data_IF_503433780778
#
_entry.id   IF_503433780778
#
_cell.length_a   1.000
_cell.length_b   1.000
_cell.length_c   1.000
_cell.angle_alpha   90.00
_cell.angle_beta   90.00
_cell.angle_gamma   90.00
#
_symmetry.space_group_name_H-M   'P 1'
#
loop_
_entity.id
_entity.type
_entity.pdbx_description
1 polymer ?
#
# COMPACT_ATOMS: atom_id res chain seq x y z
N UNK A 1 -13.72 2.19 -15.73
CA UNK A 1 -12.90 1.56 -15.20
C UNK A 1 -11.06 1.81 -15.07
N UNK A 2 -10.83 2.77 -14.27
CA UNK A 2 -9.31 2.61 -14.65
C UNK A 2 -8.46 1.54 -14.96
N UNK A 3 -8.16 1.66 -16.07
CA UNK A 3 -7.36 0.41 -16.94
C UNK A 3 -5.86 0.23 -15.90
N UNK A 4 -5.66 -1.01 -15.29
CA UNK A 4 -4.16 -1.67 -15.21
C UNK A 4 -4.32 -1.10 -16.80
N UNK A 5 -2.80 -0.66 -16.91
CA UNK A 5 -1.95 -0.20 -17.84
C UNK A 5 -1.24 -1.55 -18.73
N UNK A 6 -0.85 -1.71 -19.82
CA UNK A 6 -0.16 -2.61 -20.15
C UNK A 6 1.43 -2.66 -19.78
N UNK A 7 2.39 -0.86 -19.12
CA UNK A 7 3.28 -1.53 -18.59
C UNK A 7 3.40 -1.36 -17.25
N UNK A 8 2.46 -1.55 -16.86
CA UNK A 8 1.66 -1.60 -15.22
C UNK A 8 2.18 -3.13 -15.00
N UNK A 9 1.82 -4.11 -16.06
CA UNK A 9 1.73 -5.69 -15.98
C UNK A 9 2.88 -6.20 -15.55
N UNK A 10 4.62 -5.81 -15.97
CA UNK A 10 5.82 -6.22 -15.30
C UNK A 10 5.62 -5.82 -13.38
N UNK A 11 5.02 -4.81 -13.26
CA UNK A 11 5.37 -4.22 -11.55
C UNK A 11 4.13 -5.94 -10.62
N UNK A 12 3.55 -6.48 -11.79
CA UNK A 12 2.64 -7.09 -10.87
C UNK A 12 1.13 -7.03 -11.07
N UNK A 13 0.67 -5.97 -11.42
CA UNK A 13 -0.57 -5.72 -11.78
C UNK A 13 -1.16 -6.47 -13.17
N UNK A 14 -2.23 -6.85 -12.82
CA UNK A 14 -3.01 -7.92 -13.40
C UNK A 14 -4.47 -7.33 -14.40
N UNK A 15 -4.59 -7.19 -15.41
CA UNK A 15 -4.89 -6.81 -16.25
C UNK A 15 -6.34 -7.97 -17.43
N UNK A 16 -5.88 -8.82 -17.09
CA UNK A 16 -6.57 -9.95 -17.85
C UNK A 16 -6.97 -10.87 -16.92
N UNK A 17 -7.98 -11.84 -16.60
CA UNK A 17 -8.91 -12.12 -16.48
C UNK A 17 -8.03 -13.43 -14.94
N UNK A 18 -8.54 -13.44 -13.83
CA UNK A 18 -8.56 -14.33 -13.37
C UNK A 18 -9.52 -14.56 -12.65
N UNK A 19 -9.26 -16.38 -12.06
CA UNK A 19 -10.76 -16.66 -11.53
C UNK A 19 -11.06 -17.48 -9.93
N UNK A 20 -10.15 -16.52 -9.15
CA UNK A 20 -9.38 -16.59 -7.74
C UNK A 20 -10.61 -16.37 -6.88
N UNK A 21 -10.99 -15.49 -7.01
CA UNK A 21 -12.30 -15.00 -6.85
C UNK A 21 -13.72 -16.09 -6.75
N UNK A 22 -13.57 -17.03 -8.01
CA UNK A 22 -14.99 -17.91 -8.14
C UNK A 22 -14.27 -18.96 -7.09
N UNK A 23 -13.38 -19.19 -6.82
CA UNK A 23 -13.02 -20.50 -5.63
C UNK A 23 -13.31 -19.78 -4.23
N UNK A 24 -13.06 -18.69 -3.90
CA UNK A 24 -12.75 -18.18 -2.50
C UNK A 24 -12.76 -16.26 -2.05
N UNK A 25 -12.50 -15.74 -1.30
CA UNK A 25 -12.06 -14.36 -0.59
C UNK A 25 -11.32 -14.30 -0.84
N UNK A 26 -10.38 -12.58 -0.60
CA UNK A 26 -9.01 -12.30 -0.34
C UNK A 26 -8.27 -13.12 0.78
N UNK A 27 -8.94 -14.03 1.65
CA UNK A 27 -7.97 -14.67 2.63
C UNK A 27 -7.41 -13.95 3.52
N UNK A 28 -7.75 -12.67 3.68
CA UNK A 28 -7.19 -11.56 4.85
C UNK A 28 -6.86 -12.67 6.11
N UNK A 29 -7.74 -13.38 6.57
CA UNK A 29 -6.74 -13.91 8.35
C UNK A 29 -5.97 -15.13 7.75
N UNK A 30 -6.50 -15.53 7.19
CA UNK A 30 -4.90 -16.13 6.53
C UNK A 30 -3.71 -15.92 5.75
N UNK A 31 -3.65 -14.86 5.43
CA UNK A 31 -2.78 -13.70 4.85
C UNK A 31 -2.00 -13.49 6.20
N UNK A 32 -2.62 -12.64 6.99
CA UNK A 32 -2.32 -12.19 8.21
C UNK A 32 -1.38 -13.04 9.34
N UNK A 33 -1.63 -14.55 9.19
CA UNK A 33 -1.11 -15.48 9.73
C UNK A 33 0.16 -16.01 9.32
N UNK A 34 0.59 -16.50 7.93
CA UNK A 34 1.15 -16.44 7.25
C UNK A 34 2.73 -15.25 6.90
N UNK A 35 2.06 -13.89 6.84
CA UNK A 35 2.77 -12.72 7.04
C UNK A 35 3.44 -12.57 8.61
N UNK A 36 2.33 -12.87 9.60
CA UNK A 36 3.21 -13.01 11.00
C UNK A 36 3.98 -13.71 11.13
N UNK A 37 4.38 -14.69 10.35
CA UNK A 37 5.15 -16.30 10.55
C UNK A 37 6.51 -16.21 9.54
N UNK A 38 6.42 -15.41 8.92
CA UNK A 38 7.74 -15.18 7.36
C UNK A 38 7.93 -13.22 7.44
N UNK A 39 8.99 -13.42 7.42
CA UNK A 39 8.99 -11.53 6.55
C UNK A 39 9.03 -11.37 5.57
N UNK A 40 9.28 -9.86 5.21
CA UNK A 40 8.79 -9.29 3.99
C UNK A 40 10.02 -9.42 3.01
N UNK A 41 10.75 -10.59 3.18
CA UNK A 41 12.06 -10.95 2.20
C UNK A 41 11.97 -12.73 2.24
N UNK A 42 11.17 -13.20 2.74
CA UNK A 42 10.57 -14.86 3.05
C UNK A 42 10.83 -15.44 1.45
N UNK A 43 11.55 -16.36 1.18
CA UNK A 43 11.38 -17.00 -0.15
C UNK A 43 10.06 -17.32 -0.71
N UNK A 44 9.96 -17.93 -2.16
CA UNK A 44 8.17 -18.25 -2.42
C UNK A 44 8.21 -19.80 -1.64
N UNK A 45 9.51 -20.51 -1.96
CA UNK A 45 9.69 -22.04 -1.55
C UNK A 45 9.41 -22.28 0.31
N UNK A 46 10.22 -21.11 0.57
CA UNK A 46 9.48 -21.00 2.15
C UNK A 46 8.20 -20.77 2.65
N UNK A 47 7.50 -19.75 1.88
CA UNK A 47 5.88 -19.58 2.51
C UNK A 47 5.44 -20.90 2.05
N UNK A 48 5.93 -21.85 0.62
CA UNK A 48 5.20 -23.04 0.31
C UNK A 48 5.09 -23.82 1.14
N UNK A 49 6.29 -23.89 2.12
CA UNK A 49 6.87 -25.47 3.21
C UNK A 49 5.55 -24.23 4.01
N UNK A 50 5.82 -23.99 4.92
CA UNK A 50 5.01 -23.14 5.66
C UNK A 50 3.63 -24.08 5.61
N UNK A 51 2.78 -23.71 4.60
CA UNK A 51 1.13 -23.19 4.77
C UNK A 51 1.27 -24.96 3.91
N UNK A 52 2.28 -25.54 3.34
CA UNK A 52 1.57 -26.76 2.33
C UNK A 52 2.08 -27.91 3.56
N UNK A 53 3.40 -27.80 3.98
CA UNK A 53 4.14 -29.14 4.62
C UNK A 53 3.64 -28.67 5.95
N UNK A 54 3.98 -27.49 6.43
CA UNK A 54 3.77 -27.77 8.06
C UNK A 54 2.86 -27.41 8.59
N UNK A 55 1.56 -27.05 7.56
CA UNK A 55 0.16 -26.27 7.57
C UNK A 55 0.14 -25.60 8.75
N UNK A 56 0.85 -24.20 8.43
CA UNK A 56 1.01 -22.99 9.69
C UNK A 56 -0.58 -22.04 9.17
N UNK A 57 -1.38 -22.65 8.73
CA UNK A 57 -2.34 -22.07 8.28
C UNK A 57 -4.39 -23.38 8.82
N UNK A 58 -3.29 -24.31 9.45
CA UNK A 58 -4.31 -25.51 10.17
C UNK A 58 -5.38 -25.31 9.16
N UNK A 59 -5.09 -25.92 8.09
CA UNK A 59 -6.45 -26.40 6.83
C UNK A 59 -6.08 -28.14 7.26
N UNK A 60 -7.24 -28.55 7.10
CA UNK A 60 -7.87 -29.73 7.16
C UNK A 60 -7.02 -31.10 6.52
N UNK A 61 -6.74 -30.28 5.96
CA UNK A 61 -6.76 -31.66 4.87
C UNK A 61 -5.19 -31.22 3.61
N UNK A 62 -4.24 -31.87 3.04
CA UNK A 62 -3.95 -31.35 2.39
C UNK A 62 -3.83 -30.95 1.26
N UNK A 63 -5.24 -31.19 0.59
CA UNK A 63 -5.46 -30.52 -0.46
C UNK A 63 -6.17 -29.06 -0.26
N UNK A 64 -7.02 -29.32 0.62
CA UNK A 64 -6.95 -27.73 1.34
C UNK A 64 -6.22 -26.62 1.40
N UNK A 65 -5.15 -27.58 2.18
CA UNK A 65 -3.41 -26.66 2.33
C UNK A 65 -3.01 -25.97 0.67
N UNK A 66 -2.94 -26.66 -0.16
CA UNK A 66 -2.18 -26.57 -1.87
C UNK A 66 -3.34 -25.35 -2.34
N UNK A 67 -4.68 -25.74 -1.86
CA UNK A 67 -5.70 -24.79 -2.56
C UNK A 67 -5.38 -23.26 -2.33
N UNK A 68 -5.30 -23.31 -0.34
CA UNK A 68 -5.48 -22.09 -0.15
C UNK A 68 -4.16 -21.28 -0.23
N UNK A 69 -2.90 -21.82 -0.42
CA UNK A 69 -1.50 -21.70 -0.89
C UNK A 69 -1.53 -20.70 -2.18
N UNK A 70 -2.58 -21.66 -3.16
CA UNK A 70 -2.55 -21.02 -4.65
C UNK A 70 -3.49 -19.91 -4.79
N UNK A 71 -4.21 -19.69 -3.79
CA UNK A 71 -5.26 -18.83 -3.71
C UNK A 71 -4.27 -17.03 -2.99
N UNK A 72 -3.81 -17.56 -2.20
CA UNK A 72 -2.79 -16.74 -1.80
C UNK A 72 -1.23 -16.16 -2.70
N UNK A 73 -1.14 -17.17 -3.48
CA UNK A 73 -0.09 -16.88 -4.56
C UNK A 73 -1.01 -15.82 -5.59
N UNK A 74 -2.40 -16.61 -6.10
CA UNK A 74 -3.04 -15.72 -6.78
C UNK A 74 -3.29 -14.42 -6.79
N UNK A 75 -4.13 -14.28 -5.53
CA UNK A 75 -4.31 -12.37 -4.93
C UNK A 75 -2.92 -11.64 -4.48
N UNK A 76 -2.16 -12.61 -3.97
CA UNK A 76 -1.14 -11.42 -3.34
C UNK A 76 0.22 -11.45 -4.03
N UNK A 77 0.63 -12.56 -5.13
CA UNK A 77 1.87 -12.64 -5.48
C UNK A 77 2.89 -13.46 -5.25
N UNK A 78 2.62 -13.23 -3.98
CA UNK A 78 3.78 -14.19 -2.73
C UNK A 78 5.14 -14.44 -3.50
N UNK A 79 6.15 -13.31 -4.30
CA UNK A 79 7.32 -13.60 -4.64
C UNK A 79 7.61 -11.97 -4.77
N UNK A 80 9.06 -11.62 -4.17
CA UNK A 80 9.68 -10.83 -3.74
C UNK A 80 10.08 -9.96 -5.40
N UNK A 81 9.90 -10.50 -6.67
CA UNK A 81 10.40 -10.25 -7.74
C UNK A 81 9.13 -8.93 -8.48
N UNK A 82 7.81 -9.32 -7.51
CA UNK A 82 6.99 -8.53 -7.75
C UNK A 82 6.28 -7.23 -6.93
N UNK A 83 6.72 -6.09 -7.58
CA UNK A 83 6.85 -5.05 -6.77
C UNK A 83 5.42 -4.71 -5.94
N UNK A 84 4.54 -5.10 -6.04
CA UNK A 84 2.92 -5.20 -6.03
C UNK A 84 3.11 -5.77 -4.65
N UNK A 85 3.82 -7.00 -4.31
CA UNK A 85 3.39 -8.05 -3.26
C UNK A 85 4.86 -7.05 -2.43
N UNK A 86 6.04 -6.94 -3.12
CA UNK A 86 7.36 -6.48 -2.04
C UNK A 86 6.55 -5.34 -1.20
N UNK A 87 6.36 -4.10 -1.83
CA UNK A 87 5.57 -3.15 -1.54
C UNK A 87 4.68 -3.16 -0.18
N UNK A 88 3.61 -4.41 -0.88
CA UNK A 88 2.38 -4.65 0.71
C UNK A 88 3.32 -5.35 1.42
N UNK A 89 4.43 -6.08 1.24
CA UNK A 89 4.75 -6.86 2.80
C UNK A 89 5.67 -5.78 3.64
N UNK A 90 6.62 -4.88 2.76
CA UNK A 90 6.97 -3.87 3.32
C UNK A 90 5.68 -2.84 4.51
N UNK A 91 4.87 -2.27 4.11
CA UNK A 91 3.80 -1.37 4.46
C UNK A 91 2.97 -2.03 5.34
N UNK A 92 2.95 -3.75 5.42
CA UNK A 92 2.22 -4.46 6.26
C UNK A 92 2.66 -4.73 7.86
N UNK A 93 3.78 -4.39 7.77
CA UNK A 93 5.10 -4.22 9.25
C UNK A 93 5.14 -3.15 9.61
N UNK A 94 4.88 -1.68 9.09
CA UNK A 94 4.76 -0.69 9.61
C UNK A 94 3.94 -0.54 9.56
N UNK A 95 2.07 -0.42 9.27
CA UNK A 95 1.08 -0.26 9.75
C UNK A 95 0.05 -1.22 10.57
N UNK A 96 0.17 -2.07 11.44
CA UNK A 96 -0.55 -2.63 11.66
C UNK A 96 -2.09 -2.65 11.71
N UNK A 97 -2.51 -1.57 11.63
CA UNK A 97 -4.24 -1.15 12.03
C UNK A 97 -4.67 -1.09 9.95
N UNK A 98 -3.59 -0.54 9.39
CA UNK A 98 -4.02 -0.05 7.95
C UNK A 98 -3.91 -1.82 7.07
N UNK A 99 -3.23 -3.04 7.63
CA UNK A 99 -3.22 -4.59 6.92
C UNK A 99 -4.47 -4.81 6.25
N UNK A 100 -5.60 -4.90 7.15
CA UNK A 100 -6.99 -5.24 5.93
C UNK A 100 -6.87 -4.22 4.43
N UNK A 101 -6.80 -3.03 4.76
CA UNK A 101 -6.50 -2.16 3.71
C UNK A 101 -5.20 -2.51 2.80
N UNK A 102 -4.51 -2.75 3.18
CA UNK A 102 -3.21 -3.25 2.60
C UNK A 102 -3.22 -4.22 2.00
N UNK A 103 -3.87 -5.37 2.51
CA UNK A 103 -4.28 -6.72 1.77
C UNK A 103 -5.20 -6.24 0.66
N UNK A 104 -6.86 -5.44 0.37
CA UNK A 104 -7.85 -5.05 -0.65
C UNK A 104 -6.76 -4.37 -1.69
N UNK A 105 -5.73 -3.43 -1.22
CA UNK A 105 -4.73 -2.81 -2.42
C UNK A 105 -4.31 -3.90 -3.28
N UNK A 106 -3.77 -4.50 -2.27
CA UNK A 106 -2.58 -5.46 -3.30
C UNK A 106 -3.69 -6.52 -4.08
N UNK A 107 -4.89 -7.42 -3.31
CA UNK A 107 -5.69 -8.12 -4.13
C UNK A 107 -6.44 -7.58 -5.13
N UNK A 108 -6.96 -5.97 -5.07
CA UNK A 108 -7.60 -5.18 -6.27
C UNK A 108 -6.56 -4.91 -7.58
N UNK A 109 -5.44 -4.88 -7.21
CA UNK A 109 -4.23 -4.82 -8.23
C UNK A 109 -3.84 -6.29 -9.07
N UNK A 110 -4.62 -7.36 -8.50
CA UNK A 110 -4.14 -8.29 -8.94
C UNK A 110 -5.37 -9.17 -8.89
N UNK A 111 -6.82 -8.92 -8.78
CA UNK A 111 -8.07 -9.17 -9.06
C UNK A 111 -9.03 -8.64 -10.05
N UNK A 112 -9.16 -8.79 -11.21
CA UNK A 112 -10.16 -8.08 -12.18
C UNK A 112 -11.35 -7.84 -11.64
N UNK A 113 -11.82 -9.40 -11.47
CA UNK A 113 -12.93 -9.38 -10.91
C UNK A 113 -13.67 -8.82 -9.67
N UNK A 114 -12.23 -8.84 -8.93
CA UNK A 114 -12.55 -7.91 -7.44
C UNK A 114 -12.70 -6.51 -7.56
N UNK A 115 -11.75 -5.82 -8.40
CA UNK A 115 -11.62 -4.71 -8.80
C UNK A 115 -12.78 -4.29 -9.68
N UNK A 116 -13.65 -4.64 -10.54
CA UNK A 116 -14.77 -4.29 -11.33
C UNK A 116 -15.98 -4.41 -10.17
N UNK A 117 -15.95 -4.72 -9.22
CA UNK A 117 -17.17 -4.81 -8.00
C UNK A 117 -16.85 -3.21 -7.32
N UNK A 118 -15.13 -2.69 -7.45
CA UNK A 118 -15.30 -1.29 -6.71
C UNK A 118 -16.10 -0.25 -7.31
N UNK A 119 -16.51 -0.33 -8.47
CA UNK A 119 -17.61 0.56 -9.47
C UNK A 119 -19.18 0.51 -8.33
N UNK A 120 -19.56 -0.29 -7.66
CA UNK A 120 -20.79 -0.94 -7.15
C UNK A 120 -20.28 -0.45 -5.27
N UNK A 121 -19.13 -0.54 -4.85
CA UNK A 121 -18.96 0.10 -3.34
C UNK A 121 -18.84 0.56 -3.17
N UNK A 122 -17.81 1.65 -4.23
CA UNK A 122 -16.88 2.84 -3.85
C UNK A 122 -18.13 4.07 -3.37
N UNK A 123 -18.60 4.11 -4.65
CA UNK A 123 -19.89 5.66 -4.52
C UNK A 123 -20.53 5.68 -3.75
N UNK A 124 -21.19 4.37 -2.86
CA UNK A 124 -22.01 4.26 -2.12
C UNK A 124 -21.88 5.14 -0.11
N UNK A 125 -22.84 6.05 0.14
CA UNK A 125 -22.18 6.37 1.13
C UNK A 125 -21.99 5.84 2.68
N UNK A 126 -21.62 5.46 3.31
CA UNK A 126 -21.18 4.83 4.72
C UNK A 126 -22.79 4.93 5.07
N UNK A 127 -23.22 3.86 5.54
CA UNK A 127 -24.11 3.07 6.07
C UNK A 127 -25.17 2.83 5.07
N UNK A 128 -25.72 3.35 3.82
CA UNK A 128 -25.85 2.44 2.82
C UNK A 128 -25.80 0.94 3.00
N UNK A 129 -26.99 0.20 2.01
CA UNK A 129 -27.13 -0.82 1.84
C UNK A 129 -26.34 -1.02 0.76
N UNK A 130 -25.54 -2.13 0.46
CA UNK A 130 -24.53 -2.87 -0.24
C UNK A 130 -25.43 -4.37 -0.48
N UNK A 131 -26.10 -4.45 -1.48
CA UNK A 131 -26.84 -5.88 -1.60
C UNK A 131 -25.84 -6.65 -3.12
N UNK A 132 -25.69 -7.94 -2.88
CA UNK A 132 -24.82 -8.59 -3.59
C UNK A 132 -25.14 -8.54 -4.62
N UNK A 133 -26.15 -8.94 -4.88
CA UNK A 133 -26.90 -8.75 -6.21
C UNK A 133 -26.54 -8.00 -6.81
N UNK A 134 -26.25 -6.85 -6.66
CA UNK A 134 -25.70 -5.48 -7.31
C UNK A 134 -24.49 -5.72 -7.99
N UNK A 135 -23.37 -6.48 -7.21
CA UNK A 135 -22.23 -6.52 -7.54
C UNK A 135 -22.05 -7.73 -8.98
N UNK A 136 -23.23 -8.17 -9.35
CA UNK A 136 -23.41 -9.44 -10.29
C UNK A 136 -22.99 -8.71 -11.89
N UNK A 137 -23.88 -7.76 -12.36
CA UNK A 137 -23.78 -7.05 -12.95
C UNK A 137 -22.73 -6.44 -13.21
N UNK A 138 -22.05 -5.86 -12.23
CA UNK A 138 -20.94 -5.29 -12.68
C UNK A 138 -19.64 -6.16 -12.84
N UNK A 139 -19.64 -7.30 -12.19
CA UNK A 139 -18.97 -8.43 -12.92
C UNK A 139 -18.92 -8.70 -14.07
N UNK A 140 -20.71 -8.89 -14.92
CA UNK A 140 -20.81 -9.78 -16.21
C UNK A 140 -20.79 -8.53 -16.93
N UNK A 141 -21.04 -7.20 -16.68
CA UNK A 141 -20.35 -6.15 -17.86
C UNK A 141 -18.76 -5.63 -17.87
N UNK A 142 -17.78 -6.24 -17.03
CA UNK A 142 -17.01 -6.31 -17.24
C UNK A 142 -16.48 -7.08 -17.86
N UNK A 143 -17.03 -8.38 -17.88
CA UNK A 143 -16.55 -9.86 -18.34
C UNK A 143 -17.96 -10.47 -19.26
N UNK A 144 -18.45 -9.58 -20.33
CA UNK A 144 -19.69 -10.22 -20.53
C UNK A 144 -19.49 -11.72 -21.51
N UNK A 145 -20.90 -12.76 -21.36
CA UNK A 145 -20.54 -13.68 -21.54
C UNK A 145 -19.72 -14.76 -21.26
N UNK A 146 -19.03 -14.15 -19.98
CA UNK A 146 -17.65 -15.34 -19.68
C UNK A 146 -18.14 -16.28 -18.67
N UNK A 147 -19.06 -16.26 -17.75
CA UNK A 147 -19.57 -17.18 -16.66
C UNK A 147 -21.13 -17.31 -16.54
N UNK A 148 -21.32 -18.48 -15.88
CA UNK A 148 -22.70 -18.38 -15.61
C UNK A 148 -22.98 -18.12 -14.35
N UNK A 149 -24.21 -17.80 -14.43
CA UNK A 149 -25.01 -17.24 -13.27
C UNK A 149 -24.61 -17.41 -11.98
N UNK A 150 -24.44 -18.55 -11.75
CA UNK A 150 -24.33 -19.26 -10.31
C UNK A 150 -22.96 -18.94 -10.10
N UNK A 151 -22.35 -19.29 -10.87
CA UNK A 151 -20.24 -18.69 -10.75
C UNK A 151 -20.25 -17.18 -10.27
N UNK A 152 -20.85 -15.99 -11.39
CA UNK A 152 -21.03 -15.10 -10.98
C UNK A 152 -21.93 -14.26 -10.02
N UNK A 153 -22.64 -15.07 -9.17
CA UNK A 153 -23.30 -15.19 -7.98
C UNK A 153 -22.59 -15.65 -6.63
N UNK A 154 -21.65 -16.43 -7.06
CA UNK A 154 -20.86 -16.95 -6.05
C UNK A 154 -19.79 -15.70 -6.23
N UNK A 155 -18.90 -15.68 -7.07
CA UNK A 155 -17.60 -14.53 -7.21
C UNK A 155 -18.56 -13.28 -6.53
N UNK A 156 -20.07 -12.61 -6.36
CA UNK A 156 -20.22 -11.73 -6.25
C UNK A 156 -20.30 -12.17 -4.34
N UNK A 157 -20.47 -13.46 -4.30
CA UNK A 157 -20.69 -13.03 -2.64
C UNK A 157 -19.09 -12.62 -1.86
N UNK A 158 -18.07 -13.48 -2.89
CA UNK A 158 -16.90 -13.27 -1.96
C UNK A 158 -15.97 -12.32 -2.30
N UNK A 159 -16.50 -11.52 -4.00
CA UNK A 159 -16.28 -9.95 -3.55
C UNK A 159 -16.91 -9.10 -2.38
N UNK A 160 -18.16 -9.30 -1.48
CA UNK A 160 -18.78 -8.68 -0.68
C UNK A 160 -18.23 -9.27 0.78
N UNK A 161 -17.76 -10.20 0.55
CA UNK A 161 -16.89 -10.62 2.07
C UNK A 161 -15.46 -9.95 1.96
N UNK A 162 -14.76 -10.02 0.76
CA UNK A 162 -13.37 -9.40 0.85
C UNK A 162 -13.48 -7.65 1.02
N UNK A 163 -14.67 -6.99 0.42
CA UNK A 163 -15.02 -5.54 0.84
C UNK A 163 -14.77 -5.50 2.57
N UNK A 164 -15.92 -6.56 3.22
CA UNK A 164 -15.78 -6.50 4.28
C UNK A 164 -14.65 -7.05 4.72
N UNK A 165 -13.61 -7.28 4.52
CA UNK A 165 -12.47 -8.03 5.42
C UNK A 165 -11.93 -6.83 5.27
N UNK A 166 -11.82 -5.86 4.54
CA UNK A 166 -11.21 -4.62 4.24
C UNK A 166 -11.64 -3.49 5.00
N UNK A 167 -12.84 -3.75 5.31
CA UNK A 167 -13.50 -2.69 6.36
C UNK A 167 -14.24 -1.70 5.50
N UNK A 168 -14.43 -1.94 4.33
CA UNK A 168 -15.19 -0.81 3.60
C UNK A 168 -17.34 -1.56 3.60
N UNK A 169 -16.94 -2.70 4.18
CA UNK A 169 -18.77 -3.45 4.17
C UNK A 169 -18.69 -4.23 5.59
N UNK A 170 -19.65 -3.65 6.56
CA UNK A 170 -20.29 -4.36 7.38
C UNK A 170 -21.03 -5.26 7.43
N UNK A 171 -21.42 -6.00 8.26
CA UNK A 171 -22.70 -6.90 8.89
C UNK A 171 -22.73 -8.58 8.24
N UNK A 172 -23.42 -8.88 8.52
CA UNK A 172 -23.74 -10.76 8.01
C UNK A 172 -24.09 -10.88 6.59
N UNK A 173 -25.67 -11.05 6.82
CA UNK A 173 -26.78 -11.34 5.93
C UNK A 173 -26.76 -9.78 4.76
N UNK A 174 -27.31 -8.83 5.79
CA UNK A 174 -27.16 -7.37 4.77
C UNK A 174 -25.95 -6.67 5.11
N UNK A 175 -25.20 -6.28 4.17
CA UNK A 175 -24.29 -5.87 3.80
C UNK A 175 -24.26 -4.34 3.72
N UNK A 176 -23.91 -3.17 4.94
CA UNK A 176 -24.25 -2.15 4.77
C UNK A 176 -22.38 -1.72 4.77
N UNK A 177 -22.37 0.07 3.94
CA UNK A 177 -21.20 0.15 3.65
C UNK A 177 -20.45 0.81 4.83
N UNK A 178 -19.34 0.46 5.13
CA UNK A 178 -18.64 0.72 6.17
C UNK A 178 -17.72 2.34 5.69
N UNK A 179 -16.25 2.12 6.56
CA UNK A 179 -15.93 2.83 6.25
C UNK A 179 -14.16 2.37 6.00
N UNK A 180 -13.22 1.98 5.38
CA UNK A 180 -12.36 1.39 5.65
C UNK A 180 -11.36 2.35 6.28
N UNK A 181 -10.23 1.87 7.38
CA UNK A 181 -9.38 2.48 8.16
C UNK A 181 -7.90 2.57 7.00
N UNK A 182 -7.69 3.89 6.83
CA UNK A 182 -6.58 4.41 6.21
C UNK A 182 -5.68 5.34 6.83
N UNK A 183 -4.43 5.05 6.41
CA UNK A 183 -3.31 6.20 6.87
C UNK A 183 -1.74 5.90 5.86
N UNK A 184 -0.77 6.44 6.43
CA UNK A 184 -0.10 7.30 5.74
C UNK A 184 0.46 5.79 4.90
N UNK A 185 0.25 4.48 5.42
CA UNK A 185 0.97 3.49 4.45
C UNK A 185 -0.01 2.89 3.02
N UNK A 186 -1.19 2.85 3.92
CA UNK A 186 -2.35 2.78 2.45
C UNK A 186 -2.55 4.02 1.21
N UNK A 187 -2.37 4.82 1.68
CA UNK A 187 -1.97 6.45 1.23
C UNK A 187 -0.57 5.69 0.22
N UNK A 188 0.57 5.33 0.54
CA UNK A 188 1.62 5.60 0.13
C UNK A 188 1.27 4.41 -1.14
N UNK A 189 0.88 3.37 -0.45
CA UNK A 189 0.07 2.13 -1.34
C UNK A 189 -0.06 2.21 -2.79
N UNK A 190 -1.76 2.98 -2.26
CA UNK A 190 -2.61 3.62 -3.09
C UNK A 190 -1.99 4.53 -4.24
N UNK A 191 -1.35 5.58 -4.30
CA UNK A 191 -0.40 6.54 -5.11
C UNK A 191 1.18 5.50 -5.29
N UNK A 192 1.40 5.04 -5.32
CA UNK A 192 2.27 4.00 -5.93
C UNK A 192 1.63 3.13 -7.18
N UNK A 193 0.06 2.35 -6.94
CA UNK A 193 -0.57 1.87 -7.43
C UNK A 193 -1.14 2.71 -8.55
N UNK A 194 -1.71 3.85 -8.54
CA UNK A 194 -1.53 4.77 -9.46
C UNK A 194 -0.60 5.77 -10.60
N UNK A 195 0.58 5.44 -10.17
CA UNK A 195 1.68 5.68 -10.55
C UNK A 195 2.17 4.53 -11.59
N UNK A 196 2.51 3.61 -11.13
CA UNK A 196 2.84 2.10 -11.55
C UNK A 196 1.49 2.26 -12.88
N UNK A 197 0.12 2.39 -12.95
CA UNK A 197 -0.87 2.84 -14.01
C UNK A 197 -0.64 3.93 -14.84
N UNK A 198 0.40 4.69 -14.57
CA UNK A 198 1.01 5.54 -15.78
C UNK A 198 0.33 6.79 -15.16
N UNK A 199 -0.26 7.50 -13.91
CA UNK A 199 -1.23 8.31 -13.23
C UNK A 199 0.29 9.01 -12.98
N UNK A 200 0.10 10.61 -13.03
CA UNK A 200 0.70 11.65 -12.32
C UNK A 200 0.97 12.78 -11.94
N UNK A 201 1.25 12.93 -10.72
CA UNK A 201 0.72 14.50 -9.74
C UNK A 201 -0.61 14.47 -9.17
N UNK A 202 -1.53 15.77 -9.04
CA UNK A 202 -2.65 15.26 -8.45
C UNK A 202 -3.61 14.39 -9.56
N UNK A 203 -3.72 13.84 -10.31
CA UNK A 203 -4.38 13.01 -10.98
C UNK A 203 -4.51 11.78 -10.27
N UNK A 204 -3.07 11.33 -9.34
CA UNK A 204 -3.51 10.69 -8.52
C UNK A 204 -4.57 10.32 -7.64
N UNK A 205 -4.50 10.99 -7.35
CA UNK A 205 -5.75 11.11 -5.93
C UNK A 205 -7.41 11.30 -6.62
N UNK A 206 -7.34 11.07 -8.50
CA UNK A 206 -8.72 10.59 -8.66
C UNK A 206 -8.90 9.37 -8.86
N UNK A 207 -7.45 8.66 -9.01
CA UNK A 207 -7.43 6.88 -9.42
C UNK A 207 -8.72 6.29 -8.54
N UNK A 208 -8.60 5.08 -9.36
CA UNK A 208 -9.36 3.98 -7.95
C UNK A 208 -8.98 3.43 -6.76
N UNK A 209 -7.67 3.19 -7.03
CA UNK A 209 -6.48 3.24 -5.96
C UNK A 209 -7.03 4.14 -4.63
N UNK A 210 -7.03 5.39 -5.05
CA UNK A 210 -6.90 6.31 -3.95
C UNK A 210 -8.48 6.62 -3.22
N UNK A 211 -9.40 6.06 -4.55
CA UNK A 211 -10.71 6.16 -3.91
C UNK A 211 -11.17 5.25 -2.89
N UNK A 212 -10.20 3.68 -2.87
CA UNK A 212 -10.36 2.07 -1.86
C UNK A 212 -9.84 2.86 -0.55
N UNK A 213 -9.34 4.40 -0.31
CA UNK A 213 -8.90 4.50 0.68
C UNK A 213 -9.63 5.18 1.59
N UNK A 214 -11.56 5.67 1.09
CA UNK A 214 -12.33 5.91 1.72
C UNK A 214 -11.92 7.08 2.54
N UNK A 215 -11.10 7.88 2.62
CA UNK A 215 -10.51 9.66 3.14
C UNK A 215 -11.20 10.25 2.34
N UNK A 216 -11.98 11.09 2.18
CA UNK A 216 -12.32 12.64 1.52
C UNK A 216 -10.58 12.99 2.13
N UNK A 217 -9.76 13.58 1.12
CA UNK A 217 -8.54 14.04 1.05
C UNK A 217 -7.65 14.61 2.42
N UNK A 218 -8.13 14.87 3.17
CA UNK A 218 -7.68 15.05 4.47
C UNK A 218 -8.25 14.68 6.11
N UNK A 219 -8.28 13.28 6.46
CA UNK A 219 -8.47 12.96 7.59
C UNK A 219 -7.46 13.33 8.72
N UNK A 220 -8.11 14.12 9.59
CA UNK A 220 -6.97 13.71 10.95
C UNK A 220 -6.69 14.69 11.69
N UNK A 221 -6.17 16.36 11.26
CA UNK A 221 -6.41 17.47 12.33
C UNK A 221 -7.44 18.18 12.10
N UNK A 222 -7.36 19.03 13.48
CA UNK A 222 -8.15 19.56 14.09
C UNK A 222 -8.23 21.19 12.67
N UNK A 223 -7.38 21.97 12.17
CA UNK A 223 -7.43 22.48 10.97
C UNK A 223 -7.53 22.20 10.01
N UNK A 224 -7.52 21.37 9.99
CA UNK A 224 -7.33 20.36 8.45
C UNK A 224 -7.67 21.28 7.20
N UNK A 225 -9.31 22.01 7.31
CA UNK A 225 -10.39 22.64 5.93
C UNK A 225 -10.02 23.93 5.72
N UNK A 226 -9.07 24.42 6.94
CA UNK A 226 -8.16 25.49 7.27
C UNK A 226 -7.11 25.54 6.10
N UNK A 227 -6.56 24.47 6.90
CA UNK A 227 -5.15 24.38 5.59
C UNK A 227 -5.30 24.00 4.44
N UNK A 228 -6.39 23.16 3.88
CA UNK A 228 -7.07 23.11 2.11
C UNK A 228 -7.44 24.26 2.23
N UNK A 229 -8.34 25.79 2.85
CA UNK A 229 -8.12 26.81 2.17
C UNK A 229 -7.45 27.51 2.11
N UNK A 230 -6.17 27.55 2.91
CA UNK A 230 -5.09 28.55 2.98
C UNK A 230 -3.54 27.55 3.29
N UNK A 231 -3.48 27.45 2.54
CA UNK A 231 -1.95 26.19 2.72
C UNK A 231 -0.68 26.98 3.34
N UNK A 232 -1.11 28.19 3.20
CA UNK A 232 0.27 28.90 4.12
C UNK A 232 0.10 28.92 5.58
N UNK A 233 -0.51 28.28 6.15
CA UNK A 233 -1.28 27.80 7.64
C UNK A 233 -0.23 26.99 7.94
N UNK A 234 -0.10 25.98 7.28
CA UNK A 234 0.36 24.39 7.18
C UNK A 234 1.81 25.16 7.95
N UNK A 235 2.78 26.44 7.38
CA UNK A 235 4.02 26.70 7.47
C UNK A 235 4.24 26.45 9.06
N UNK A 236 3.82 26.14 9.92
CA UNK A 236 3.76 26.60 11.57
C UNK A 236 3.95 25.15 11.92
N UNK A 237 3.01 23.79 11.31
CA UNK A 237 2.55 22.85 11.86
C UNK A 237 3.76 21.97 11.38
N UNK A 238 4.36 22.59 10.12
CA UNK A 238 5.61 21.94 9.57
C UNK A 238 6.72 22.45 10.07
N UNK A 239 6.96 23.27 11.05
CA UNK A 239 8.14 23.27 11.82
C UNK A 239 7.64 22.47 13.05
N UNK A 240 6.83 22.33 13.52
CA UNK A 240 6.37 21.58 14.98
C UNK A 240 6.79 20.36 14.08
N UNK A 241 6.21 19.82 13.18
CA UNK A 241 6.21 18.59 12.55
C UNK A 241 7.90 18.31 12.42
N UNK A 242 8.77 19.06 12.04
CA UNK A 242 10.28 18.82 11.77
C UNK A 242 10.94 18.93 13.17
N UNK A 243 10.40 19.37 14.40
CA UNK A 243 10.63 19.51 15.70
C UNK A 243 10.90 17.82 16.30
N UNK A 244 9.04 17.87 16.01
CA UNK A 244 9.04 16.24 16.26
C UNK A 244 9.97 15.34 15.44
N UNK A 245 10.15 15.23 14.16
CA UNK A 245 10.78 14.26 14.07
C UNK A 245 12.21 14.25 14.00
N UNK A 246 12.98 15.46 14.72
CA UNK A 246 14.46 15.37 15.32
C UNK A 246 14.46 14.56 16.21
N UNK A 247 13.34 14.49 17.20
CA UNK A 247 13.43 13.93 18.60
C UNK A 247 13.58 12.78 18.35
N UNK A 248 12.22 11.94 17.27
CA UNK A 248 12.08 10.72 16.69
C UNK A 248 13.35 10.20 16.15
N UNK A 249 14.45 10.51 15.36
CA UNK A 249 15.30 10.64 14.78
C UNK A 249 16.69 10.05 15.96
N UNK A 250 16.75 10.95 16.93
CA UNK A 250 17.23 11.55 18.29
C UNK A 250 17.21 10.05 19.12
N UNK A 251 16.23 9.61 19.04
CA UNK A 251 15.41 8.30 19.89
C UNK A 251 16.38 7.15 18.95
N UNK A 252 16.10 7.41 18.29
CA UNK A 252 16.53 5.65 17.25
C UNK A 252 18.36 5.99 17.03
N UNK A 253 18.79 6.77 16.90
CA UNK A 253 20.14 7.28 16.04
C UNK A 253 21.22 6.51 17.62
N UNK A 254 20.71 5.53 18.42
CA UNK A 254 21.81 5.75 19.14
C UNK A 254 22.99 4.84 18.87
N UNK A 255 24.23 5.39 18.79
CA UNK A 255 25.68 5.59 18.37
C UNK A 255 26.73 5.90 19.00
N UNK A 256 28.24 5.36 18.61
CA UNK A 256 29.42 6.02 19.08
C UNK A 256 30.25 6.09 18.22
N UNK A 257 31.27 7.10 18.43
CA UNK A 257 32.08 7.43 18.01
C UNK A 257 32.82 6.50 16.58
N UNK A 258 32.66 4.97 17.09
CA UNK A 258 32.99 4.11 16.00
C UNK A 258 32.07 3.45 14.64
N UNK A 259 30.55 3.92 15.35
CA UNK A 259 29.25 3.41 14.50
C UNK A 259 28.83 4.33 13.57
N UNK A 260 28.04 3.65 12.16
CA UNK A 260 27.74 4.36 11.13
C UNK A 260 26.16 4.55 11.09
N UNK A 261 25.94 5.80 11.43
CA UNK A 261 23.90 5.71 11.26
C UNK A 261 23.19 5.76 9.91
N UNK A 262 22.62 5.15 9.32
CA UNK A 262 22.03 5.01 7.92
C UNK A 262 20.50 5.55 8.03
N UNK A 263 20.87 6.35 7.69
CA UNK A 263 19.22 7.20 7.54
C UNK A 263 18.54 7.04 6.49
N UNK A 264 17.48 6.33 5.99
CA UNK A 264 16.66 6.17 5.05
C UNK A 264 15.42 6.90 4.81
N UNK A 265 14.83 6.54 3.61
CA UNK A 265 13.80 7.39 3.43
C UNK A 265 13.46 8.89 3.27
N UNK A 266 14.46 9.59 3.66
CA UNK A 266 14.54 10.95 3.81
C UNK A 266 13.98 12.10 2.21
N UNK A 267 13.40 10.87 1.42
CA UNK A 267 12.80 11.20 0.17
C UNK A 267 11.67 12.22 0.68
N UNK A 268 11.05 11.45 1.58
CA UNK A 268 9.65 11.42 2.20
C UNK A 268 9.47 13.05 3.01
N UNK A 269 10.33 13.50 3.26
CA UNK A 269 10.37 15.24 3.91
C UNK A 269 10.48 16.37 2.47
N UNK A 270 10.51 15.82 1.06
CA UNK A 270 10.23 16.39 0.22
C UNK A 270 8.57 17.02 0.45
N UNK A 271 8.69 18.61 0.34
CA UNK A 271 7.38 19.21 0.14
C UNK A 271 6.72 19.51 1.68
N UNK A 272 7.44 18.82 2.79
CA UNK A 272 6.75 19.23 4.04
C UNK A 272 7.68 19.10 4.77
N UNK A 273 9.35 19.12 4.79
CA UNK A 273 10.41 19.31 5.45
C UNK A 273 11.77 19.66 4.75
N UNK A 274 12.66 19.82 5.52
CA UNK A 274 14.01 20.54 4.87
C UNK A 274 14.81 19.02 5.71
N UNK A 275 15.27 18.35 4.55
CA UNK A 275 16.37 16.70 4.75
C UNK A 275 17.58 17.83 5.40
N UNK A 276 18.03 19.32 5.01
CA UNK A 276 19.32 19.36 5.55
C UNK A 276 18.78 20.67 7.00
N UNK A 277 17.82 20.90 7.57
CA UNK A 277 17.65 20.90 9.08
C UNK A 277 17.45 19.49 9.50
N UNK A 278 16.61 18.70 9.00
CA UNK A 278 17.14 17.33 9.79
C UNK A 278 18.36 17.05 10.20
N UNK A 279 19.20 16.51 8.73
CA UNK A 279 20.59 16.74 9.40
C UNK A 279 21.38 17.18 10.44
N UNK A 280 21.16 18.65 10.54
CA UNK A 280 21.77 19.75 10.99
C UNK A 280 21.10 19.39 12.74
N UNK A 281 19.86 18.80 12.27
CA UNK A 281 19.13 18.71 14.08
C UNK A 281 19.44 17.28 14.71
N UNK A 282 20.27 16.37 14.05
CA UNK A 282 20.55 15.25 14.72
C UNK A 282 22.10 15.30 14.72
N UNK A 283 23.34 16.03 14.26
CA UNK A 283 24.31 16.34 13.88
C UNK A 283 25.06 15.92 15.28
N UNK A 284 24.77 16.47 16.14
CA UNK A 284 25.46 16.34 17.52
C UNK A 284 24.96 14.86 18.42
N UNK A 285 23.41 14.46 18.24
CA UNK A 285 23.35 12.80 18.24
C UNK A 285 24.20 11.85 17.75
N UNK A 286 25.04 12.21 16.39
CA UNK A 286 25.50 10.98 15.67
C UNK A 286 27.32 10.84 16.05
N UNK A 287 27.56 10.77 16.91
CA UNK A 287 29.36 10.92 17.65
C UNK A 287 30.01 10.06 16.35
N UNK A 288 29.78 9.29 15.08
CA UNK A 288 30.48 8.61 14.55
C UNK A 288 30.16 9.48 13.22
N UNK A 289 29.90 8.65 12.21
CA UNK A 289 29.35 8.96 11.02
C UNK A 289 28.17 8.56 10.24
N UNK A 290 27.21 9.95 9.83
CA UNK A 290 25.96 9.41 9.18
C UNK A 290 26.16 9.51 7.70
N UNK A 291 25.31 8.66 7.28
CA UNK A 291 25.07 8.02 5.79
C UNK A 291 23.42 7.90 5.53
N UNK A 292 23.59 9.39 4.98
CA UNK A 292 21.96 9.31 4.28
C UNK A 292 21.99 9.22 3.21
N UNK A 293 20.70 8.17 2.59
CA UNK A 293 20.25 7.54 1.60
C UNK A 293 19.30 8.12 0.46
N UNK A 294 19.74 9.33 -0.48
CA UNK A 294 18.87 9.70 -1.26
C UNK A 294 18.00 9.20 -2.76
N UNK A 295 16.67 8.97 -2.48
CA UNK A 295 15.85 8.17 -3.42
C UNK A 295 16.33 9.12 -4.78
N UNK A 296 16.89 10.08 -5.39
CA UNK A 296 16.94 11.03 -6.03
C UNK A 296 18.50 11.02 -7.43
N UNK A 297 18.03 12.17 -7.70
CA UNK A 297 19.54 12.49 -8.62
C UNK A 297 20.49 13.68 -7.95
N UNK A 298 21.50 13.75 -8.35
CA UNK A 298 22.18 14.71 -8.14
C UNK A 298 23.27 15.59 -8.84
N UNK A 299 22.65 16.92 -9.13
CA UNK A 299 23.22 17.88 -9.99
C UNK A 299 24.48 18.79 -9.36
N UNK A 300 25.69 18.30 -9.71
CA UNK A 300 26.79 19.22 -8.79
C UNK A 300 26.55 18.89 -7.20
N UNK A 301 25.97 19.95 -6.29
CA UNK A 301 25.40 20.01 -5.01
C UNK A 301 24.04 19.83 -4.73
N UNK A 302 23.11 19.80 -5.61
CA UNK A 302 22.18 20.02 -5.47
C UNK A 302 21.57 18.61 -5.86
N UNK A 303 20.74 18.61 -5.22
CA UNK A 303 19.31 17.23 -4.56
C UNK A 303 18.09 16.96 -5.28
N UNK A 304 18.08 16.29 -6.14
CA UNK A 304 16.56 16.15 -6.53
C UNK A 304 15.70 15.09 -6.61
N UNK A 305 14.44 15.14 -6.26
CA UNK A 305 13.25 14.23 -6.17
C UNK A 305 12.25 14.68 -6.95
N UNK A 306 11.26 14.34 -8.05
CA UNK A 306 10.21 13.95 -8.24
C UNK A 306 10.13 15.96 -8.81
N UNK A 307 10.99 16.67 -9.78
CA UNK A 307 11.00 17.81 -9.66
C UNK A 307 11.13 18.85 -8.65
N UNK A 308 11.10 18.76 -7.48
CA UNK A 308 10.80 19.10 -6.16
C UNK A 308 12.69 19.63 -5.85
N UNK A 309 13.11 21.06 -5.36
CA UNK A 309 14.49 20.77 -5.35
C UNK A 309 14.28 20.90 -3.53
N UNK A 310 15.42 20.27 -3.21
CA UNK A 310 15.75 20.40 -1.94
C UNK A 310 17.69 20.76 -1.84
N UNK A 311 17.95 22.08 -1.70
CA UNK A 311 19.13 22.33 -1.88
C UNK A 311 20.33 22.51 -0.45
N UNK A 312 20.77 21.39 -1.11
CA UNK A 312 21.73 20.44 0.12
C UNK A 312 23.36 20.96 0.08
N UNK A 313 23.51 22.59 0.42
CA UNK A 313 24.49 22.69 0.28
C UNK A 313 25.43 22.88 1.80
N UNK A 314 25.93 21.65 2.50
CA UNK A 314 27.10 21.43 3.23
C UNK A 314 27.81 20.40 3.47
N UNK A 315 29.22 20.15 3.54
CA UNK A 315 30.07 19.06 3.84
C UNK A 315 29.73 17.49 3.36
N UNK A 316 28.80 17.28 2.44
CA UNK A 316 28.61 15.49 2.45
C UNK A 316 29.47 14.94 1.84
N UNK A 317 30.05 13.84 1.71
CA UNK A 317 31.07 13.92 0.61
C UNK A 317 29.94 12.35 -0.28
N UNK A 318 29.56 12.60 -1.71
CA UNK A 318 28.98 12.15 -1.90
C UNK A 318 29.41 10.27 -2.45
N UNK A 319 28.44 9.28 -2.41
CA UNK A 319 28.92 8.45 -3.08
C UNK A 319 27.55 7.80 -3.78
N UNK A 320 28.20 8.31 -5.12
CA UNK A 320 27.21 7.78 -6.51
C UNK A 320 27.65 6.54 -7.07
N UNK A 321 26.94 5.78 -7.46
CA UNK A 321 26.67 4.64 -7.99
C UNK A 321 27.62 5.13 -9.55
N UNK A 322 28.78 3.90 -9.55
CA UNK A 322 29.40 4.00 -11.21
C UNK A 322 28.50 4.72 -11.98
N UNK A 323 28.82 5.22 -12.87
CA UNK A 323 27.69 5.87 -14.53
C UNK A 323 28.60 3.94 -15.21
N UNK A 324 27.05 3.55 -15.62
CA UNK A 324 27.09 2.24 -16.39
C UNK A 324 26.83 3.05 -17.68
#
# INVERSE_FOLDING_TARGET
MEAVTPESLPYGLIAKRRATLSMTTILFGEASRLFAMSRPDTPYEELQRLVVEENALLKRTESSRRRVFRALREFYGLRQPIPVYRIARELWEEAPAEQPLVAMLCCLAREPLLRSTAAVVLPKPAGAPVRTDELDPAIEKSFPGRYRENVRARMARHAASSWQQSGHLAGKQRKTRGTALSGPATTAHALLLGHLCGVRGKQLFDTLWVRTLDCSTARGHEYREEYFQNPDDLALALDDFADHLDVKVRESAVADANTVVALLGVGSLFGVGSVSRLVQGIADAVPGRLRVFFPGEREGSNYRLLDAKDGWNYLSTPIAAPVG
#
